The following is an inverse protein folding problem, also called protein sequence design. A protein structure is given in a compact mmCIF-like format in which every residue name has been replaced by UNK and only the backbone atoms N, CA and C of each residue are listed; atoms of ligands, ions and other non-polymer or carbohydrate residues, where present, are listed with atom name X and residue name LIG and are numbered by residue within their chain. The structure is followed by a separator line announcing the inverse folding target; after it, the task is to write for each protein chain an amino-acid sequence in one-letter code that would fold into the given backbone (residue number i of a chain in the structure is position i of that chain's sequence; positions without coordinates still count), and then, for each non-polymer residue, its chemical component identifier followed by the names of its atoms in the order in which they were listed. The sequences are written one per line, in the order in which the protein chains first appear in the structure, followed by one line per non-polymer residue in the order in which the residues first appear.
data_IF_897060425614
#
_entry.id   IF_897060425614
#
_cell.length_a   1.000
_cell.length_b   1.000
_cell.length_c   1.000
_cell.angle_alpha   90.00
_cell.angle_beta   90.00
_cell.angle_gamma   90.00
#
_symmetry.space_group_name_H-M   'P 1'
#
loop_
_entity.id
_entity.type
_entity.pdbx_description
1 polymer ?
#
# COMPACT_ATOMS: atom_id res chain seq x y z
N UNK A 1 6.52 5.45 -5.63
CA UNK A 1 7.29 5.23 -4.51
C UNK A 1 8.44 4.42 -4.99
N UNK A 2 9.37 4.93 -4.22
CA UNK A 2 10.93 4.24 -4.78
C UNK A 2 11.03 2.91 -5.09
N UNK A 3 11.50 2.49 -6.12
CA UNK A 3 11.85 1.32 -6.53
C UNK A 3 10.61 0.25 -6.95
N UNK A 4 9.30 1.01 -7.19
CA UNK A 4 8.56 0.70 -7.52
C UNK A 4 7.92 0.91 -8.84
N UNK A 5 8.48 1.62 -9.53
CA UNK A 5 8.45 2.11 -10.90
C UNK A 5 8.33 1.04 -11.81
N UNK A 6 9.45 0.06 -11.93
CA UNK A 6 9.46 -1.36 -12.65
C UNK A 6 7.64 -2.03 -12.81
N UNK A 7 6.35 -1.51 -11.67
CA UNK A 7 5.39 -2.28 -11.88
C UNK A 7 4.74 -1.47 -12.90
N UNK A 8 4.72 -0.47 -13.06
CA UNK A 8 4.00 0.17 -13.73
C UNK A 8 3.90 -0.11 -15.29
N UNK A 9 4.76 -0.51 -16.41
CA UNK A 9 4.82 -1.79 -17.34
C UNK A 9 4.13 -2.72 -17.03
N UNK A 10 3.84 -3.47 -16.25
CA UNK A 10 3.15 -4.50 -16.20
C UNK A 10 1.71 -4.53 -15.46
N UNK A 11 1.57 -3.51 -14.59
CA UNK A 11 0.32 -3.36 -14.33
C UNK A 11 -0.86 -1.89 -14.82
N UNK A 12 0.23 -1.33 -15.35
CA UNK A 12 -0.56 0.25 -15.81
C UNK A 12 -1.24 0.73 -14.92
N UNK A 13 -1.41 2.12 -15.10
CA UNK A 13 -2.25 3.24 -14.11
C UNK A 13 -3.46 3.36 -14.78
N UNK A 14 -4.33 3.68 -13.83
CA UNK A 14 -5.71 3.11 -14.20
C UNK A 14 -5.76 4.75 -14.43
N UNK A 15 -6.69 4.84 -16.11
CA UNK A 15 -7.01 6.35 -16.09
C UNK A 15 -8.43 5.72 -16.88
N UNK A 16 -9.89 6.26 -16.68
CA UNK A 16 -10.75 6.13 -17.18
C UNK A 16 -11.25 6.27 -18.77
N UNK A 17 -10.18 7.01 -19.10
CA UNK A 17 -10.20 7.91 -20.44
C UNK A 17 -9.36 7.05 -21.17
N UNK A 18 -8.61 6.75 -20.30
CA UNK A 18 -6.76 6.70 -20.95
C UNK A 18 -5.99 7.21 -21.16
N UNK A 19 -5.00 7.47 -22.13
CA UNK A 19 -4.16 8.26 -22.08
C UNK A 19 -4.16 8.90 -23.18
N UNK A 20 -4.25 10.44 -22.92
CA UNK A 20 -4.56 11.21 -24.31
C UNK A 20 -3.54 12.36 -24.76
N UNK A 21 -2.10 11.75 -23.77
CA UNK A 21 -0.81 12.76 -24.20
C UNK A 21 0.08 12.00 -24.49
N UNK A 22 1.41 12.44 -24.47
CA UNK A 22 2.52 11.65 -24.67
C UNK A 22 3.41 12.17 -23.37
N UNK A 23 3.71 11.57 -22.70
CA UNK A 23 4.45 11.43 -21.22
C UNK A 23 5.65 12.99 -21.29
N UNK A 24 6.31 13.46 -21.30
CA UNK A 24 7.03 13.77 -21.53
C UNK A 24 8.48 13.15 -20.70
N UNK A 25 9.98 12.86 -21.45
CA UNK A 25 10.87 11.79 -21.02
C UNK A 25 10.75 11.09 -20.87
N UNK A 26 9.54 10.12 -21.98
CA UNK A 26 8.90 8.71 -21.69
C UNK A 26 10.06 7.82 -21.85
N UNK A 27 11.28 8.37 -22.70
CA UNK A 27 12.25 7.51 -23.59
C UNK A 27 13.55 7.44 -21.74
N UNK A 28 13.58 8.48 -21.05
CA UNK A 28 14.59 9.04 -20.74
C UNK A 28 14.26 8.48 -18.70
N UNK A 29 12.88 8.63 -18.64
CA UNK A 29 12.78 8.63 -17.47
C UNK A 29 12.41 7.32 -16.23
N UNK A 30 10.99 7.18 -16.99
CA UNK A 30 10.47 5.94 -16.64
C UNK A 30 9.17 5.60 -17.75
N UNK A 31 9.11 4.10 -17.80
CA UNK A 31 8.10 3.92 -18.27
C UNK A 31 6.41 4.31 -17.59
N UNK A 32 5.97 5.12 -18.35
CA UNK A 32 4.27 5.65 -18.21
C UNK A 32 3.75 5.59 -18.79
N UNK A 33 2.81 4.80 -18.67
CA UNK A 33 1.29 4.64 -19.61
C UNK A 33 0.07 4.56 -18.89
N UNK A 34 -1.13 5.55 -19.00
CA UNK A 34 -2.49 5.39 -18.40
C UNK A 34 -3.15 4.72 -19.22
N UNK A 35 -4.03 3.74 -18.23
CA UNK A 35 -4.95 2.69 -19.33
C UNK A 35 -6.24 2.51 -18.89
N UNK A 36 -7.29 2.07 -19.34
CA UNK A 36 -8.76 1.62 -18.67
C UNK A 36 -8.50 0.93 -17.68
N UNK A 37 -7.97 -0.77 -18.31
CA UNK A 37 -7.99 -1.72 -17.40
C UNK A 37 -6.22 -1.45 -16.15
N UNK A 38 -5.67 -0.22 -16.12
CA UNK A 38 -4.66 -0.10 -15.55
C UNK A 38 -5.01 -0.46 -13.83
N UNK A 39 -4.05 -1.44 -13.48
CA UNK A 39 -4.17 -1.66 -11.83
C UNK A 39 -3.00 -0.46 -10.67
N UNK A 40 -3.03 0.40 -11.06
CA UNK A 40 -2.08 0.99 -10.44
C UNK A 40 -3.07 2.66 -10.25
N UNK A 41 -3.68 2.66 -8.84
CA UNK A 41 -4.42 3.85 -9.02
C UNK A 41 -2.82 4.81 -8.07
N UNK A 42 -2.83 6.23 -8.79
CA UNK A 42 -2.05 7.33 -8.52
C UNK A 42 -3.02 8.41 -7.70
N UNK A 43 -2.54 8.26 -6.97
CA UNK A 43 -3.34 9.27 -6.11
C UNK A 43 -2.78 10.37 -5.88
N UNK A 44 -1.68 10.48 -5.56
CA UNK A 44 -0.32 11.78 -5.59
C UNK A 44 -0.14 11.73 -3.96
N UNK A 45 0.43 12.63 -3.33
CA UNK A 45 0.76 12.75 -2.23
C UNK A 45 -0.57 13.32 -1.11
N UNK A 46 -1.10 12.36 -0.69
CA UNK A 46 -2.18 12.55 -0.54
C UNK A 46 -2.89 11.35 0.61
N UNK A 47 -2.58 11.01 1.58
CA UNK A 47 -2.38 9.82 1.93
C UNK A 47 -3.81 9.46 2.72
N UNK A 48 -4.99 10.37 3.23
CA UNK A 48 -6.30 10.54 3.56
C UNK A 48 -7.02 10.08 2.24
N UNK A 49 -7.01 10.30 1.12
CA UNK A 49 -7.12 10.24 0.00
C UNK A 49 -6.96 8.60 -0.55
N UNK A 50 -5.92 8.17 -0.78
CA UNK A 50 -5.35 7.44 -1.19
C UNK A 50 -5.64 5.81 -0.01
N UNK A 51 -5.60 6.02 1.28
CA UNK A 51 -6.12 5.23 2.03
C UNK A 51 -7.97 5.10 1.94
N UNK A 52 -8.61 6.04 1.65
CA UNK A 52 -9.58 6.18 1.59
C UNK A 52 -10.19 5.18 -0.17
N UNK A 53 -9.44 4.96 -0.64
CA UNK A 53 -9.58 4.57 -1.92
C UNK A 53 -9.27 3.03 -1.72
N UNK A 54 -8.19 2.90 -1.05
CA UNK A 54 -7.92 1.49 -0.31
C UNK A 54 -9.06 1.07 0.35
N UNK A 55 -9.65 1.86 1.59
CA UNK A 55 -10.78 1.14 2.03
C UNK A 55 -11.90 0.54 0.94
N UNK A 56 -12.22 1.57 0.07
CA UNK A 56 -13.53 1.40 -0.81
C UNK A 56 -13.02 -0.40 -1.54
N UNK A 57 -12.03 -0.36 -1.91
CA UNK A 57 -11.46 -1.65 -2.75
C UNK A 57 -11.59 -2.73 -1.68
N UNK A 58 -10.69 -2.70 -0.03
CA UNK A 58 -10.45 -3.65 0.82
C UNK A 58 -11.96 -4.41 1.06
N UNK A 59 -12.94 -3.73 0.92
CA UNK A 59 -14.89 -3.77 1.48
C UNK A 59 -15.56 -4.05 0.92
N UNK A 60 -15.01 -4.01 -0.80
CA UNK A 60 -15.42 -4.18 -1.95
C UNK A 60 -16.44 -5.33 -2.20
N UNK A 61 -15.85 -6.89 -1.07
CA UNK A 61 -16.97 -7.85 -1.08
C UNK A 61 -17.66 -7.81 -0.22
N UNK A 62 -18.38 -6.15 0.52
CA UNK A 62 -19.19 -6.56 1.00
C UNK A 62 -20.56 -5.76 0.55
N UNK A 63 -19.73 -4.98 -0.58
CA UNK A 63 -20.76 -3.65 -1.40
C UNK A 63 -20.87 -4.45 -2.62
N UNK A 64 -20.18 -5.14 -3.34
CA UNK A 64 -20.17 -5.59 -4.58
C UNK A 64 -20.61 -7.42 -4.78
N UNK A 65 -19.80 -7.79 -3.58
CA UNK A 65 -19.94 -9.19 -3.80
C UNK A 65 -18.59 -9.63 -4.22
N UNK A 66 -17.79 -8.63 -4.64
CA UNK A 66 -16.33 -8.86 -5.67
C UNK A 66 -15.22 -8.20 -4.67
N UNK A 67 -14.23 -9.70 -4.22
CA UNK A 67 -13.43 -9.40 -3.37
C UNK A 67 -12.08 -8.93 -3.75
N UNK A 68 -11.68 -7.85 -3.70
CA UNK A 68 -10.49 -6.96 -4.13
C UNK A 68 -9.58 -7.39 -3.13
N UNK A 69 -8.09 -7.25 -3.18
CA UNK A 69 -6.98 -7.54 -2.11
C UNK A 69 -6.29 -6.04 -2.21
N UNK A 70 -6.26 -4.63 -2.45
CA UNK A 70 -5.20 -3.90 -2.50
C UNK A 70 -4.27 -3.66 -1.76
N UNK A 71 -3.25 -3.47 -2.23
CA UNK A 71 -1.74 -2.76 -1.92
C UNK A 71 -2.04 -1.02 -1.54
N UNK A 72 -1.60 -0.51 -0.21
CA UNK A 72 -1.37 0.78 -0.22
C UNK A 72 0.21 1.05 -0.20
N UNK A 73 1.05 1.49 -0.82
CA UNK A 73 2.22 1.38 -0.59
C UNK A 73 2.16 3.42 -0.60
N UNK A 74 2.96 3.80 0.85
CA UNK A 74 3.24 5.55 1.48
C UNK A 74 4.33 4.98 2.32
N UNK A 75 5.10 6.04 2.65
CA UNK A 75 6.34 6.33 3.29
C UNK A 75 5.93 5.71 4.91
N UNK A 76 6.03 4.70 5.34
CA UNK A 76 6.10 4.82 6.75
C UNK A 76 6.14 5.34 7.73
N UNK A 77 6.62 6.18 7.54
CA UNK A 77 7.24 7.56 8.45
C UNK A 77 5.51 8.31 8.85
N UNK A 78 5.03 8.65 7.49
CA UNK A 78 3.98 9.63 6.95
C UNK A 78 2.48 8.80 7.30
N UNK A 79 2.74 7.82 7.22
CA UNK A 79 1.47 7.10 7.09
C UNK A 79 0.61 6.81 8.29
N UNK A 80 0.62 5.84 9.24
CA UNK A 80 -0.10 6.14 10.87
C UNK A 80 -0.06 7.05 11.29
N UNK A 81 0.98 8.10 11.50
CA UNK A 81 0.22 9.59 12.24
C UNK A 81 -0.38 10.69 11.03
N UNK A 82 -0.47 10.13 9.79
CA UNK A 82 -1.78 11.42 9.32
C UNK A 82 -2.85 10.05 8.90
N UNK A 83 -3.23 9.11 8.76
CA UNK A 83 -4.38 7.90 8.63
C UNK A 83 -4.77 6.87 9.34
N UNK A 84 -4.00 7.61 10.79
CA UNK A 84 -4.36 6.49 12.26
C UNK A 84 -6.12 6.34 12.32
N UNK A 85 -6.55 7.21 12.46
CA UNK A 85 -8.35 7.46 12.52
C UNK A 85 -8.83 6.31 11.29
N UNK A 86 -8.31 6.49 10.14
CA UNK A 86 -8.67 5.80 8.79
C UNK A 86 -8.40 4.28 9.11
N UNK A 87 -7.30 4.22 9.55
CA UNK A 87 -6.91 2.80 9.76
C UNK A 87 -8.03 2.04 11.07
N UNK A 88 -8.26 2.90 11.95
CA UNK A 88 -8.95 2.25 12.78
C UNK A 88 -10.45 1.49 11.94
N UNK A 89 -11.10 2.83 11.17
CA UNK A 89 -12.35 2.68 10.88
C UNK A 89 -12.10 1.76 9.36
N UNK A 90 -10.86 1.39 8.91
CA UNK A 90 -10.38 0.04 8.00
C UNK A 90 -10.83 -1.27 8.94
N UNK A 91 -10.42 -1.40 10.04
CA UNK A 91 -10.13 -2.44 10.98
C UNK A 91 -11.86 -2.78 11.35
N UNK A 92 -13.10 -1.45 11.50
CA UNK A 92 -13.65 -1.44 12.30
C UNK A 92 -15.17 -1.99 10.70
N UNK A 93 -14.65 -1.71 9.66
CA UNK A 93 -15.22 -1.72 8.33
C UNK A 93 -14.64 -3.13 7.54
N UNK A 94 -13.93 -4.33 8.44
CA UNK A 94 -13.25 -5.56 8.00
C UNK A 94 -12.99 -5.28 6.49
N UNK A 95 -11.99 -4.55 6.38
CA UNK A 95 -11.29 -4.57 5.70
C UNK A 95 -10.29 -5.48 5.49
N UNK A 96 -9.74 -5.93 4.05
CA UNK A 96 -9.06 -7.22 3.74
C UNK A 96 -7.98 -6.41 2.81
N UNK A 97 -6.78 -6.40 3.41
CA UNK A 97 -5.56 -6.35 1.90
C UNK A 97 -4.36 -5.50 2.64
N UNK A 98 -3.19 -5.28 2.04
CA UNK A 98 -2.00 -4.98 2.32
C UNK A 98 -1.90 -3.24 2.68
N UNK A 99 -1.00 -2.94 3.76
CA UNK A 99 -0.32 -1.48 4.00
C UNK A 99 0.94 -1.78 3.81
N UNK A 100 1.40 -1.40 2.82
CA UNK A 100 3.33 -1.49 2.72
C UNK A 100 3.74 -0.21 2.94
N UNK A 101 4.74 0.11 4.06
CA UNK A 101 5.27 1.11 4.46
C UNK A 101 6.22 1.17 4.52
N UNK A 102 6.71 1.83 3.15
CA UNK A 102 7.95 1.78 1.99
C UNK A 102 8.79 2.86 2.78
N UNK A 103 10.07 2.27 2.64
CA UNK A 103 11.39 3.66 3.28
C UNK A 103 11.69 3.14 4.76
N UNK A 104 11.32 2.30 5.27
CA UNK A 104 11.66 1.88 6.50
C UNK A 104 12.93 1.59 6.79
N UNK A 105 12.96 2.34 8.41
CA UNK A 105 14.89 2.03 8.75
C UNK A 105 15.31 3.46 8.76
N UNK A 106 15.94 3.57 9.90
CA UNK A 106 16.57 4.34 10.48
C UNK A 106 17.92 4.69 9.65
N UNK A 107 18.44 3.80 9.69
CA UNK A 107 19.94 3.61 8.51
C UNK A 107 20.35 3.76 7.59
N UNK A 108 19.61 3.86 7.07
CA UNK A 108 19.04 3.60 5.18
C UNK A 108 18.68 4.82 4.93
N UNK A 109 18.07 5.87 5.90
CA UNK A 109 17.60 6.77 5.68
C UNK A 109 18.38 7.76 6.20
N UNK A 110 19.38 8.38 6.81
CA UNK A 110 19.80 8.95 7.33
C UNK A 110 20.09 10.68 6.55
N UNK A 111 20.28 10.04 5.02
CA UNK A 111 20.86 11.19 3.96
C UNK A 111 19.60 11.67 4.13
N UNK A 112 18.23 11.54 4.38
CA UNK A 112 17.04 11.82 4.03
C UNK A 112 16.43 13.22 5.21
N UNK A 113 17.28 13.10 6.13
CA UNK A 113 16.95 13.14 7.67
C UNK A 113 15.99 12.94 8.35
N UNK A 114 15.99 13.53 9.35
CA UNK A 114 15.03 12.99 10.65
C UNK A 114 13.53 12.81 10.41
N UNK A 115 12.98 13.09 9.69
CA UNK A 115 11.61 13.17 8.95
C UNK A 115 11.24 11.95 8.43
N UNK A 116 12.30 11.63 8.00
CA UNK A 116 12.17 10.03 7.32
C UNK A 116 12.21 8.93 8.37
N UNK A 117 12.29 9.03 9.16
CA UNK A 117 13.24 7.65 10.14
C UNK A 117 11.96 7.71 11.29
N UNK A 118 11.25 6.38 10.49
CA UNK A 118 10.04 5.39 10.98
C UNK A 118 10.62 4.44 12.86
N UNK A 119 10.61 5.16 13.78
CA UNK A 119 10.85 4.24 14.99
C UNK A 119 9.00 3.88 15.71
N UNK A 120 7.88 4.23 15.16
CA UNK A 120 7.01 4.18 15.74
C UNK A 120 5.66 3.74 14.96
N UNK A 121 5.90 3.52 13.52
CA UNK A 121 4.34 3.11 12.99
C UNK A 121 3.73 1.71 13.44
N UNK A 122 4.88 0.63 13.86
CA UNK A 122 4.31 -0.37 14.53
C UNK A 122 3.93 -0.32 15.79
N UNK A 123 3.98 0.26 16.90
CA UNK A 123 3.63 0.92 17.98
C UNK A 123 2.44 1.19 17.49
N UNK A 124 1.97 2.45 16.94
CA UNK A 124 0.50 2.63 16.55
C UNK A 124 -0.64 1.73 15.77
N UNK A 125 0.23 0.68 14.71
CA UNK A 125 -0.45 -0.42 14.12
C UNK A 125 -0.94 -1.28 14.85
N UNK A 126 0.60 -1.85 16.47
CA UNK A 126 0.14 -3.00 17.07
C UNK A 126 -1.44 -2.21 17.78
N UNK A 127 -1.53 -1.06 17.83
CA UNK A 127 -3.05 -0.84 18.97
C UNK A 127 -4.24 -1.86 18.22
N UNK A 128 -4.42 -1.52 16.66
CA UNK A 128 -5.38 -2.03 15.86
C UNK A 128 -5.48 -3.52 16.12
N UNK A 129 -6.76 -4.04 16.74
CA UNK A 129 -6.82 -5.68 16.40
C UNK A 129 -6.90 -6.79 15.57
N UNK A 130 -7.41 -5.96 14.07
CA UNK A 130 -6.90 -7.05 13.38
C UNK A 130 -6.13 -6.64 12.14
N UNK A 131 -5.03 -5.30 12.93
CA UNK A 131 -4.19 -4.85 12.08
C UNK A 131 -3.10 -6.26 12.14
N UNK A 132 -2.64 -6.63 10.96
CA UNK A 132 -1.31 -7.42 11.38
C UNK A 132 -0.07 -6.88 10.73
N UNK A 133 1.11 -6.66 11.87
CA UNK A 133 2.11 -5.97 11.62
C UNK A 133 3.47 -6.80 11.56
N UNK A 134 4.24 -6.78 10.33
CA UNK A 134 5.55 -7.20 10.47
C UNK A 134 6.66 -6.33 9.55
N UNK A 135 7.64 -6.66 10.04
CA UNK A 135 9.10 -5.78 9.59
C UNK A 135 10.09 -6.62 9.41
N UNK A 136 9.73 -7.38 8.25
CA UNK A 136 10.58 -8.33 7.31
C UNK A 136 11.63 -7.80 7.39
N UNK A 137 13.12 -8.39 6.82
CA UNK A 137 14.35 -8.30 6.79
C UNK A 137 14.99 -8.66 5.47
N UNK A 138 14.48 -9.82 4.96
CA UNK A 138 14.50 -10.50 3.57
C UNK A 138 13.36 -10.29 2.63
N UNK A 139 13.20 -10.31 1.46
CA UNK A 139 12.55 -10.62 0.50
C UNK A 139 11.71 -12.29 0.58
N UNK A 140 12.21 -12.97 0.75
CA UNK A 140 11.70 -14.35 1.10
C UNK A 140 10.90 -13.89 2.19
N UNK A 141 10.99 -13.24 3.25
CA UNK A 141 10.11 -13.25 4.86
C UNK A 141 8.94 -12.51 4.08
N UNK A 142 8.69 -11.31 3.11
CA UNK A 142 8.36 -10.13 3.16
C UNK A 142 6.74 -11.43 1.73
N UNK A 143 7.77 -12.43 0.84
CA UNK A 143 6.84 -13.46 0.30
C UNK A 143 5.50 -14.18 0.89
N UNK A 144 6.28 -14.93 1.81
CA UNK A 144 5.92 -15.82 2.74
C UNK A 144 4.61 -14.76 3.48
N UNK A 145 5.17 -13.67 4.30
CA UNK A 145 4.29 -12.87 4.98
C UNK A 145 2.83 -12.61 3.61
N UNK A 146 3.06 -12.49 2.58
CA UNK A 146 1.97 -11.96 1.79
C UNK A 146 1.20 -12.78 1.80
N UNK A 147 2.03 -14.59 1.55
CA UNK A 147 1.28 -15.73 0.86
C UNK A 147 0.32 -15.95 2.01
N UNK A 148 0.30 -16.13 3.07
CA UNK A 148 -0.40 -15.96 4.38
C UNK A 148 -1.02 -14.95 4.49
N UNK A 149 -0.99 -13.76 4.40
CA UNK A 149 -2.40 -12.97 4.34
C UNK A 149 -3.11 -13.11 3.38
N UNK A 150 -2.71 -13.46 2.08
CA UNK A 150 -3.67 -14.08 1.22
C UNK A 150 -4.61 -15.11 1.50
N UNK A 151 -4.14 -16.07 1.99
CA UNK A 151 -4.45 -17.48 2.14
C UNK A 151 -6.02 -16.85 3.59
N UNK A 152 -5.38 -16.04 4.39
CA UNK A 152 -6.29 -15.52 5.56
C UNK A 152 -7.41 -15.05 5.30
N UNK A 153 -7.21 -14.29 4.37
CA UNK A 153 -8.52 -12.93 3.87
C UNK A 153 -9.33 -13.72 2.89
N UNK A 154 -8.52 -14.70 1.98
CA UNK A 154 -9.46 -14.69 0.69
C UNK A 154 -9.80 -16.46 1.09
N UNK A 155 -8.73 -17.45 1.28
CA UNK A 155 -9.41 -19.16 1.58
C UNK A 155 -10.34 -18.97 2.75
N UNK A 156 -9.91 -18.39 4.07
CA UNK A 156 -10.32 -18.74 5.14
C UNK A 156 -11.53 -17.59 5.67
N UNK A 157 -11.49 -16.14 4.79
CA UNK A 157 -12.62 -14.80 4.70
C UNK A 157 -12.21 -14.46 5.77
N UNK A 158 -11.24 -14.73 6.89
CA UNK A 158 -10.82 -13.70 7.90
C UNK A 158 -10.98 -11.94 7.81
N UNK A 159 -11.60 -11.31 8.84
CA UNK A 159 -11.36 -10.02 8.98
C UNK A 159 -10.20 -9.35 9.23
N UNK A 160 -9.09 -9.22 8.36
CA UNK A 160 -7.61 -9.12 9.21
C UNK A 160 -6.85 -8.20 7.89
N UNK A 161 -6.06 -6.80 7.87
CA UNK A 161 -5.41 -6.61 7.07
C UNK A 161 -4.27 -6.62 7.43
N UNK A 162 -3.01 -6.09 6.83
CA UNK A 162 -1.83 -6.39 7.54
C UNK A 162 -0.94 -5.11 7.31
N UNK A 163 -0.62 -4.40 7.71
CA UNK A 163 0.81 -3.56 7.88
C UNK A 163 1.87 -4.67 7.79
N UNK A 164 2.96 -3.65 6.73
CA UNK A 164 4.35 -4.28 6.91
C UNK A 164 5.32 -3.43 6.36
N UNK A 165 6.53 -3.13 6.93
CA UNK A 165 7.60 -2.34 6.49
C UNK A 165 8.47 -2.67 5.81
N UNK A 166 9.01 -2.07 4.72
CA UNK A 166 9.92 -2.57 3.68
C UNK A 166 10.97 -1.34 3.82
N UNK A 167 12.30 -2.10 3.60
CA UNK A 167 13.59 -1.14 3.58
C UNK A 167 13.76 -1.10 2.06
N UNK A 168 14.42 -0.57 1.48
CA UNK A 168 15.58 -0.47 0.39
C UNK A 168 16.17 -2.00 0.30
#
# INVERSE_FOLDING_TARGET
TFGMEGMFRQLGIYSSIGQLYEPQDSDQVMFYKEQKDGQILEEGINEAGSFSSWIAAATSYSTTGIQTIPFYIFYSMFGFQRIGDLAWAAGDSRARGFLLGAKAGRTTLNGEGLQHEDGHSHLISATIPNCVSYDPCFAYELAVIIQNGLERMIQNQEDVYYYITVMN
#
